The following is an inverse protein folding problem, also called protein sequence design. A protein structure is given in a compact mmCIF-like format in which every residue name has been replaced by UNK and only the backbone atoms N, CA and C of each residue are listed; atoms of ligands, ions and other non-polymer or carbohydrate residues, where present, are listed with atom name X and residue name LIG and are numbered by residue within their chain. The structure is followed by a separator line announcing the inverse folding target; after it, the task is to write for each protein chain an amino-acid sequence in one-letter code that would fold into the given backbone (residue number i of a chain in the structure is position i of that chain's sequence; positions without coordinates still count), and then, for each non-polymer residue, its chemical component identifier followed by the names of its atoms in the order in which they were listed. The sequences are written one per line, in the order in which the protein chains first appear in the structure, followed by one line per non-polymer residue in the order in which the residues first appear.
data_IF_489983822334
#
_entry.id   IF_489983822334
#
_cell.length_a   1.000
_cell.length_b   1.000
_cell.length_c   1.000
_cell.angle_alpha   90.00
_cell.angle_beta   90.00
_cell.angle_gamma   90.00
#
_symmetry.space_group_name_H-M   'P 1'
#
loop_
_entity.id
_entity.type
_entity.pdbx_description
1 polymer ?
#
# COMPACT_ATOMS: atom_id res chain seq x y z
N UNK A 1 4.02 -24.45 6.49
CA UNK A 1 3.89 -23.71 5.32
C UNK A 1 3.01 -22.56 6.29
N UNK A 2 3.09 -21.50 6.48
CA UNK A 2 2.10 -20.04 7.38
C UNK A 2 1.14 -19.70 6.29
N UNK A 3 1.20 -19.93 4.88
CA UNK A 3 -0.37 -19.94 4.04
C UNK A 3 -1.22 -20.42 4.02
N UNK A 4 -1.16 -22.18 4.67
CA UNK A 4 -1.77 -23.25 3.76
C UNK A 4 -3.19 -23.43 3.72
N UNK A 5 -3.77 -23.04 2.42
CA UNK A 5 -5.32 -22.91 2.09
C UNK A 5 -5.93 -21.93 2.19
N UNK A 6 -5.03 -20.88 2.44
CA UNK A 6 -5.34 -19.09 2.25
C UNK A 6 -5.33 -19.32 1.16
N UNK A 7 -7.04 -18.21 0.54
CA UNK A 7 -7.16 -17.67 -0.80
C UNK A 7 -6.54 -16.35 -0.89
N UNK A 8 -5.62 -16.12 -1.81
CA UNK A 8 -4.74 -14.80 -2.24
C UNK A 8 -5.60 -14.32 -3.14
N UNK A 9 -5.66 -12.82 -3.14
CA UNK A 9 -5.90 -12.15 -4.64
C UNK A 9 -4.78 -11.03 -4.57
N UNK A 10 -3.58 -11.34 -5.99
CA UNK A 10 -2.50 -10.11 -6.01
C UNK A 10 -2.49 -9.00 -7.12
N UNK A 11 -2.74 -7.88 -6.92
CA UNK A 11 -3.07 -6.97 -8.24
C UNK A 11 -1.79 -7.00 -8.93
N UNK A 12 -1.75 -6.68 -10.05
CA UNK A 12 -0.28 -5.79 -10.87
C UNK A 12 0.62 -7.58 -10.50
N UNK A 13 0.36 -8.70 -10.68
CA UNK A 13 0.94 -9.76 -10.27
C UNK A 13 1.42 -10.55 -11.88
N UNK A 14 0.96 -10.50 -13.14
CA UNK A 14 1.88 -11.24 -14.13
C UNK A 14 3.56 -11.04 -13.83
N UNK A 15 3.64 -10.06 -13.20
CA UNK A 15 5.85 -9.65 -13.42
C UNK A 15 6.24 -9.05 -11.94
N UNK A 16 7.34 -8.42 -11.97
CA UNK A 16 7.85 -8.14 -10.59
C UNK A 16 7.45 -8.36 -9.55
N UNK A 17 7.31 -7.60 -8.98
CA UNK A 17 7.15 -7.61 -7.24
C UNK A 17 5.68 -8.17 -6.94
N UNK A 18 4.89 -7.95 -7.78
CA UNK A 18 3.42 -8.98 -7.59
C UNK A 18 4.03 -10.66 -7.99
N UNK A 19 4.88 -11.02 -9.02
CA UNK A 19 4.73 -12.24 -9.15
C UNK A 19 6.04 -12.90 -8.44
N UNK A 20 6.68 -12.25 -7.88
CA UNK A 20 7.46 -12.72 -6.62
C UNK A 20 6.48 -13.02 -5.60
N UNK A 21 5.43 -12.18 -5.02
CA UNK A 21 4.39 -12.19 -4.01
C UNK A 21 3.69 -13.68 -4.57
N UNK A 22 3.41 -13.78 -5.60
CA UNK A 22 2.45 -14.77 -5.96
C UNK A 22 3.17 -16.12 -6.07
N UNK A 23 4.47 -15.93 -6.09
CA UNK A 23 5.12 -17.11 -6.64
C UNK A 23 5.35 -17.92 -4.51
N UNK A 24 6.03 -16.69 -3.99
CA UNK A 24 6.10 -17.20 -2.46
C UNK A 24 4.78 -17.77 -1.77
N UNK A 25 4.18 -16.80 -1.92
CA UNK A 25 2.22 -17.31 -1.53
C UNK A 25 2.61 -18.64 -1.87
N UNK A 26 2.35 -19.05 -3.03
CA UNK A 26 2.23 -20.73 -3.52
C UNK A 26 3.34 -21.61 -2.46
N UNK A 27 4.17 -21.14 -2.37
CA UNK A 27 5.28 -22.05 -2.04
C UNK A 27 5.35 -21.78 -0.62
N UNK A 28 4.38 -21.41 0.21
CA UNK A 28 3.57 -21.71 1.84
C UNK A 28 2.28 -21.99 1.85
N UNK A 29 1.76 -22.84 0.62
CA UNK A 29 0.41 -23.09 0.43
C UNK A 29 -0.85 -22.53 0.38
N UNK A 30 -0.76 -21.11 -0.04
CA UNK A 30 -1.72 -20.78 -0.76
C UNK A 30 -2.59 -20.83 -1.63
N UNK A 31 -3.40 -20.92 -2.08
CA UNK A 31 -4.26 -20.51 -3.48
C UNK A 31 -4.43 -19.10 -3.83
N UNK A 32 -3.69 -19.02 -4.77
CA UNK A 32 -3.02 -17.45 -5.59
C UNK A 32 -4.03 -17.18 -6.95
N UNK A 33 -4.67 -16.04 -6.80
CA UNK A 33 -5.04 -15.22 -8.11
C UNK A 33 -4.21 -14.82 -8.72
N UNK A 34 -3.86 -14.63 -9.73
CA UNK A 34 -2.92 -13.13 -9.85
C UNK A 34 -3.76 -12.64 -11.14
N UNK A 35 -4.17 -11.08 -10.36
CA UNK A 35 -4.54 -10.10 -11.36
C UNK A 35 -3.73 -9.26 -11.94
N UNK A 36 -3.66 -9.29 -13.79
CA UNK A 36 -3.13 -8.12 -14.00
C UNK A 36 -4.22 -7.52 -15.32
N UNK A 37 -3.64 -6.53 -16.02
CA UNK A 37 -4.12 -6.07 -17.39
C UNK A 37 -3.80 -7.01 -18.31
N UNK A 38 -2.78 -7.58 -18.56
CA UNK A 38 -1.75 -8.52 -19.66
C UNK A 38 -1.78 -9.76 -19.66
N UNK A 39 -2.55 -10.28 -18.42
CA UNK A 39 -2.82 -11.76 -18.00
C UNK A 39 -2.77 -11.80 -16.86
N UNK A 40 -2.84 -13.18 -16.52
CA UNK A 40 -3.15 -13.87 -15.17
C UNK A 40 -4.25 -14.65 -14.99
N UNK A 41 -4.47 -14.87 -14.09
CA UNK A 41 -6.46 -15.59 -13.49
C UNK A 41 -7.46 -15.15 -13.81
N UNK A 42 -6.61 -13.45 -13.48
CA UNK A 42 -7.90 -12.71 -13.81
C UNK A 42 -7.46 -11.50 -14.63
N UNK A 43 -7.85 -11.34 -15.74
CA UNK A 43 -7.34 -10.43 -16.78
C UNK A 43 -8.51 -8.79 -17.18
N UNK A 44 -8.30 -8.15 -15.66
CA UNK A 44 -8.77 -6.84 -16.01
C UNK A 44 -8.22 -5.35 -14.86
N UNK A 45 -8.75 -4.89 -15.63
CA UNK A 45 -8.16 -3.58 -14.84
C UNK A 45 -9.04 -2.96 -13.69
N UNK A 46 -8.28 -3.49 -12.68
CA UNK A 46 -8.86 -2.94 -10.71
C UNK A 46 -8.94 -1.78 -10.59
N UNK A 47 -8.32 -0.73 -11.59
CA UNK A 47 -8.84 0.69 -10.93
C UNK A 47 -10.51 1.02 -11.63
N UNK A 48 -10.89 0.39 -12.22
CA UNK A 48 -12.32 0.47 -12.58
C UNK A 48 -13.24 -0.66 -11.77
N UNK A 49 -14.54 0.07 -10.99
CA UNK A 49 -15.11 -0.60 -10.78
C UNK A 49 -15.84 -1.90 -10.59
N UNK A 50 -15.61 -2.07 -11.98
CA UNK A 50 -16.38 -3.68 -12.43
C UNK A 50 -15.04 -4.49 -12.17
N UNK A 51 -13.78 -4.04 -12.71
CA UNK A 51 -12.56 -4.84 -12.55
C UNK A 51 -11.98 -5.16 -10.97
N UNK A 52 -12.33 -4.03 -10.29
CA UNK A 52 -12.03 -4.76 -8.85
C UNK A 52 -12.90 -5.60 -8.27
N UNK A 53 -13.87 -5.54 -8.54
CA UNK A 53 -15.34 -6.58 -7.81
C UNK A 53 -15.49 -7.86 -8.63
N UNK A 54 -14.74 -7.72 -9.83
CA UNK A 54 -15.13 -9.20 -10.57
C UNK A 54 -13.48 -10.06 -10.09
N UNK A 55 -12.87 -9.37 -9.10
CA UNK A 55 -11.35 -9.70 -8.72
C UNK A 55 -12.09 -10.71 -7.52
N UNK A 56 -12.85 -9.68 -6.81
CA UNK A 56 -13.28 -10.59 -5.65
C UNK A 56 -14.31 -11.64 -5.32
N UNK A 57 -15.12 -11.01 -6.75
CA UNK A 57 -16.21 -12.23 -6.98
C UNK A 57 -15.72 -13.38 -7.63
N UNK A 58 -14.38 -13.53 -8.62
CA UNK A 58 -13.54 -14.65 -8.59
C UNK A 58 -12.74 -15.11 -7.53
N UNK A 59 -12.26 -14.47 -6.51
CA UNK A 59 -11.99 -15.50 -5.26
C UNK A 59 -13.13 -16.49 -4.82
N UNK A 60 -14.16 -15.75 -4.27
CA UNK A 60 -15.42 -16.07 -3.88
C UNK A 60 -15.99 -17.34 -4.64
N UNK A 61 -16.36 -17.38 -5.75
CA UNK A 61 -16.78 -18.39 -6.69
C UNK A 61 -15.73 -19.26 -6.86
N UNK A 62 -14.57 -19.10 -7.36
CA UNK A 62 -13.70 -20.40 -7.27
C UNK A 62 -13.18 -21.21 -5.93
N UNK A 63 -13.10 -20.70 -5.00
CA UNK A 63 -12.37 -21.00 -3.21
C UNK A 63 -13.61 -21.17 -2.08
N UNK A 64 -14.66 -20.09 -2.50
CA UNK A 64 -15.59 -19.87 -1.20
C UNK A 64 -15.59 -18.85 -0.32
N UNK A 65 -13.56 -18.02 -0.46
CA UNK A 65 -13.60 -17.06 0.58
C UNK A 65 -12.31 -16.16 -0.04
N UNK A 66 -11.99 -15.41 0.47
CA UNK A 66 -10.89 -14.59 0.06
C UNK A 66 -9.88 -14.30 1.31
N UNK A 67 -8.79 -14.37 1.39
CA UNK A 67 -8.46 -14.15 2.59
C UNK A 67 -7.44 -12.87 2.95
N UNK A 68 -6.19 -12.93 1.51
CA UNK A 68 -5.48 -11.84 1.75
C UNK A 68 -6.31 -10.90 0.08
N UNK A 69 -5.97 -9.76 0.28
CA UNK A 69 -5.24 -8.76 -0.40
C UNK A 69 -4.29 -8.46 -0.64
N UNK A 70 -3.46 -8.28 -1.59
CA UNK A 70 -2.38 -7.62 -2.08
C UNK A 70 -2.50 -6.43 -3.33
N UNK A 71 -2.05 -5.16 -2.93
CA UNK A 71 -2.97 -4.24 -3.80
C UNK A 71 -1.32 -3.67 -3.79
N UNK A 72 -0.96 -4.50 -5.58
CA UNK A 72 0.38 -4.34 -5.91
C UNK A 72 0.56 -3.77 -6.98
N UNK A 73 -0.83 -3.56 -8.21
CA UNK A 73 -0.50 -2.94 -9.60
C UNK A 73 -0.64 -1.28 -9.48
N UNK A 74 0.60 -1.01 -10.23
CA UNK A 74 0.89 0.65 -10.08
C UNK A 74 1.71 0.51 -11.88
N UNK A 75 1.85 2.09 -11.97
CA UNK A 75 2.59 2.26 -12.77
C UNK A 75 3.78 3.76 -12.87
N UNK A 76 4.23 4.04 -13.61
CA UNK A 76 5.08 5.31 -13.49
C UNK A 76 4.84 6.30 -14.35
N UNK A 77 5.13 7.60 -14.34
CA UNK A 77 4.60 8.81 -15.47
C UNK A 77 5.69 9.71 -14.69
N UNK A 78 6.70 9.40 -14.66
CA UNK A 78 7.78 10.83 -14.04
C UNK A 78 8.20 11.83 -14.79
N UNK A 79 7.42 13.28 -14.08
CA UNK A 79 7.91 14.44 -14.85
C UNK A 79 7.94 15.86 -13.70
N UNK A 80 8.73 16.52 -14.07
CA UNK A 80 8.63 17.70 -12.89
C UNK A 80 7.53 17.91 -13.07
N UNK A 81 7.15 19.04 -11.60
CA UNK A 81 6.17 19.41 -11.14
C UNK A 81 5.31 20.09 -12.39
N UNK A 82 6.22 21.34 -12.45
CA UNK A 82 5.66 21.95 -14.12
C UNK A 82 5.64 21.83 -15.52
N UNK A 83 6.08 20.43 -15.06
CA UNK A 83 5.93 20.12 -16.98
C UNK A 83 4.92 18.11 -16.84
N UNK A 84 4.29 18.21 -15.62
CA UNK A 84 3.30 16.59 -15.85
C UNK A 84 1.40 17.35 -16.04
N UNK A 85 1.67 16.42 -16.90
CA UNK A 85 -0.21 17.24 -18.03
C UNK A 85 -1.11 16.36 -17.03
N UNK A 86 -2.05 17.05 -17.05
CA UNK A 86 -3.24 16.18 -16.49
C UNK A 86 -3.71 15.21 -16.48
N UNK A 87 -3.53 14.77 -17.31
CA UNK A 87 -3.67 12.85 -18.21
C UNK A 87 -2.54 11.70 -17.30
N UNK A 88 -1.38 12.43 -17.21
CA UNK A 88 -0.39 11.61 -16.72
C UNK A 88 -0.26 11.77 -14.69
N UNK A 89 -0.95 12.73 -14.37
CA UNK A 89 -1.62 12.90 -12.84
C UNK A 89 -2.53 12.01 -12.86
N UNK A 90 -3.59 12.12 -13.94
CA UNK A 90 -4.97 11.02 -13.40
C UNK A 90 -4.64 9.76 -13.57
N UNK A 91 -3.82 9.49 -14.57
CA UNK A 91 -3.61 7.97 -14.83
C UNK A 91 -2.85 7.56 -13.44
N UNK A 92 -1.70 8.32 -12.77
CA UNK A 92 -1.08 7.58 -11.24
C UNK A 92 -1.98 7.67 -10.58
N UNK A 93 -2.84 8.61 -9.83
CA UNK A 93 -3.73 8.74 -9.28
C UNK A 93 -4.73 7.31 -9.14
N UNK A 94 -5.54 7.03 -10.79
CA UNK A 94 -6.17 6.27 -10.64
C UNK A 94 -5.87 4.72 -10.47
N UNK A 95 -4.48 4.42 -11.12
CA UNK A 95 -3.87 2.84 -10.76
C UNK A 95 -3.62 2.85 -9.52
N UNK A 96 -3.12 3.55 -8.81
CA UNK A 96 -2.32 3.67 -7.29
C UNK A 96 -3.25 3.74 -6.91
N UNK A 97 -4.18 5.01 -6.48
CA UNK A 97 -4.49 5.18 -5.24
C UNK A 97 -6.62 4.95 -5.11
N UNK A 98 -6.70 4.97 -6.76
CA UNK A 98 -8.79 4.55 -6.84
C UNK A 98 -8.59 3.33 -6.56
N UNK A 99 -7.17 2.13 -7.45
CA UNK A 99 -7.37 0.70 -7.94
C UNK A 99 -7.82 0.26 -6.10
N UNK A 100 -6.72 0.71 -5.71
CA UNK A 100 -6.56 0.07 -3.85
C UNK A 100 -7.82 0.35 -3.02
N UNK A 101 -7.92 1.63 -3.22
CA UNK A 101 -9.86 2.10 -2.60
C UNK A 101 -10.53 0.79 -3.48
N UNK A 102 -10.97 0.73 -4.66
CA UNK A 102 -11.71 -0.42 -5.08
C UNK A 102 -11.61 -1.39 -4.62
N UNK A 103 -10.77 -2.24 -4.75
CA UNK A 103 -10.38 -3.50 -4.21
C UNK A 103 -10.56 -3.76 -3.06
N UNK A 104 -9.99 -2.53 -2.23
CA UNK A 104 -10.31 -2.78 -0.64
C UNK A 104 -11.58 -2.71 0.01
N UNK A 105 -11.98 -1.62 -0.64
CA UNK A 105 -13.96 -1.31 -0.67
C UNK A 105 -14.17 -3.14 -1.32
N UNK A 106 -14.22 -3.62 -2.16
CA UNK A 106 -14.93 -4.78 -2.33
C UNK A 106 -14.84 -5.94 -1.25
N UNK A 107 -13.78 -6.06 -0.81
CA UNK A 107 -13.34 -7.52 -0.38
C UNK A 107 -13.90 -7.20 0.93
N UNK A 108 -13.98 -5.52 1.59
CA UNK A 108 -14.24 -5.31 3.08
C UNK A 108 -15.76 -5.46 2.96
N UNK A 109 -16.55 -5.59 1.94
CA UNK A 109 -18.02 -5.43 1.67
C UNK A 109 -18.07 -6.77 2.15
N UNK A 110 -17.46 -8.06 1.32
CA UNK A 110 -17.46 -9.28 1.41
C UNK A 110 -16.95 -10.10 2.52
N UNK A 111 -16.01 -9.20 3.27
CA UNK A 111 -15.74 -9.59 4.81
C UNK A 111 -16.83 -9.33 5.87
N UNK A 112 -17.18 -8.34 5.84
CA UNK A 112 -18.35 -7.44 6.11
C UNK A 112 -19.48 -8.42 6.59
N UNK A 113 -19.97 -9.34 5.45
CA UNK A 113 -20.93 -9.86 4.93
C UNK A 113 -20.50 -10.98 6.30
N UNK A 114 -19.40 -11.74 5.92
CA UNK A 114 -19.16 -13.02 6.25
C UNK A 114 -19.17 -12.68 7.87
N UNK A 115 -18.55 -11.68 8.44
CA UNK A 115 -18.83 -11.21 9.78
C UNK A 115 -20.05 -11.14 10.77
N UNK A 116 -20.99 -10.54 9.83
CA UNK A 116 -22.18 -10.49 10.35
C UNK A 116 -23.17 -11.64 10.54
N UNK A 117 -22.94 -12.75 9.30
CA UNK A 117 -23.30 -13.95 9.46
C UNK A 117 -22.72 -15.07 10.31
N UNK A 118 -21.75 -14.16 11.67
CA UNK A 118 -21.31 -14.90 12.21
C UNK A 118 -20.24 -15.92 12.21
N UNK A 119 -19.60 -15.45 10.36
CA UNK A 119 -18.62 -15.92 10.25
C UNK A 119 -17.03 -15.82 10.40
N UNK A 120 -16.40 -16.40 11.51
CA UNK A 120 -14.79 -15.98 12.08
C UNK A 120 -13.92 -15.46 10.52
N UNK A 121 -14.14 -14.36 10.45
CA UNK A 121 -12.97 -13.71 9.54
C UNK A 121 -11.68 -13.37 10.02
N UNK A 122 -10.21 -13.90 9.37
CA UNK A 122 -9.44 -13.71 9.51
C UNK A 122 -8.76 -13.16 8.70
N UNK A 123 -9.26 -11.72 7.89
CA UNK A 123 -8.58 -11.73 6.80
C UNK A 123 -7.28 -10.64 6.46
N UNK A 124 -6.46 -10.26 6.02
CA UNK A 124 -5.28 -9.46 5.13
C UNK A 124 -5.27 -8.41 4.74
N UNK A 125 -4.93 -7.25 4.64
CA UNK A 125 -4.96 -6.38 3.33
C UNK A 125 -3.60 -5.86 3.41
N UNK A 126 -2.65 -6.01 2.31
CA UNK A 126 -1.17 -5.47 2.46
C UNK A 126 -1.33 -5.03 0.97
N UNK A 127 -1.13 -3.35 0.61
CA UNK A 127 -0.77 -2.23 0.06
C UNK A 127 0.24 -1.68 0.08
N UNK A 128 0.77 -1.25 -1.26
CA UNK A 128 2.20 -1.15 -1.66
C UNK A 128 2.04 0.25 -1.73
N UNK A 129 2.46 1.36 -0.52
CA UNK A 129 3.14 2.48 -0.80
C UNK A 129 4.55 2.47 -1.65
N UNK A 130 5.59 3.61 -1.19
CA UNK A 130 7.16 3.72 -1.60
C UNK A 130 7.37 4.36 -0.62
N UNK A 131 9.06 4.49 -0.73
CA UNK A 131 9.87 5.52 0.12
C UNK A 131 9.40 7.00 -0.49
N UNK A 132 9.03 7.28 -2.11
CA UNK A 132 8.25 7.90 -2.71
C UNK A 132 6.87 8.91 -2.30
N UNK A 133 6.23 7.74 -1.50
CA UNK A 133 5.10 8.37 -0.65
C UNK A 133 5.16 8.50 0.70
N UNK A 134 6.47 8.18 0.90
CA UNK A 134 6.97 8.51 2.58
C UNK A 134 7.66 9.88 3.24
N UNK A 135 8.51 10.07 2.27
CA UNK A 135 9.51 10.97 1.84
C UNK A 135 9.38 12.55 0.74
N UNK A 136 8.38 12.26 -0.17
CA UNK A 136 8.85 12.41 -1.55
C UNK A 136 9.64 12.27 -2.36
N UNK A 137 9.46 12.22 -3.78
CA UNK A 137 11.03 12.30 -4.60
C UNK A 137 10.66 13.51 -5.81
N UNK A 138 11.77 13.95 -6.11
CA UNK A 138 11.63 14.55 -7.21
C UNK A 138 11.45 14.46 -8.73
N UNK A 139 10.82 15.15 -9.11
CA UNK A 139 10.25 14.28 -10.64
C UNK A 139 8.97 13.35 -10.30
N UNK A 140 8.63 13.08 -9.19
CA UNK A 140 7.34 12.29 -8.82
C UNK A 140 5.96 12.67 -8.04
N UNK A 141 5.60 13.95 -8.21
CA UNK A 141 4.49 14.37 -7.69
C UNK A 141 3.30 14.12 -7.81
N UNK A 142 3.03 13.24 -8.63
CA UNK A 142 1.71 12.35 -8.55
C UNK A 142 1.93 10.93 -8.12
N UNK A 143 2.97 10.69 -8.17
CA UNK A 143 3.34 9.05 -8.00
C UNK A 143 3.36 9.25 -6.33
N UNK A 144 4.32 10.16 -5.90
CA UNK A 144 4.46 10.88 -4.45
C UNK A 144 2.96 10.66 -3.75
N UNK A 145 2.28 11.48 -4.17
CA UNK A 145 0.91 11.74 -3.71
C UNK A 145 0.18 10.62 -3.62
N UNK A 146 0.00 10.27 -4.38
CA UNK A 146 -0.92 8.60 -4.84
C UNK A 146 -0.07 7.92 -3.30
N UNK A 147 1.05 7.52 -3.17
CA UNK A 147 1.51 6.80 -2.58
C UNK A 147 1.37 7.22 -1.14
N UNK A 148 1.39 8.27 -0.72
CA UNK A 148 0.90 9.08 0.44
C UNK A 148 -0.34 9.01 0.87
N UNK A 149 -0.88 8.79 -0.30
CA UNK A 149 -2.83 8.82 -0.12
C UNK A 149 -2.98 7.18 -0.01
N UNK A 150 -2.13 6.19 -0.39
CA UNK A 150 -2.12 4.88 0.12
C UNK A 150 -2.19 4.76 1.60
N UNK A 151 -1.03 5.04 2.16
CA UNK A 151 -0.73 5.22 3.68
C UNK A 151 -1.56 5.77 4.58
N UNK A 152 -2.71 6.98 4.17
CA UNK A 152 -3.68 7.31 4.76
C UNK A 152 -4.77 6.39 4.53
N UNK A 153 -5.16 6.01 3.57
CA UNK A 153 -6.08 4.41 3.38
C UNK A 153 -5.72 3.64 3.69
N UNK A 154 -4.29 3.21 4.42
CA UNK A 154 -4.17 2.13 5.16
C UNK A 154 -4.58 2.33 6.48
N UNK A 155 -4.35 3.58 7.13
CA UNK A 155 -4.44 3.74 8.91
C UNK A 155 -6.64 3.47 8.59
N UNK A 156 -6.86 4.39 7.75
CA UNK A 156 -8.56 4.28 8.22
C UNK A 156 -8.63 3.14 8.04
N UNK A 157 -8.69 1.85 7.22
CA UNK A 157 -9.14 0.86 7.20
C UNK A 157 -8.75 0.07 7.82
N UNK A 158 -7.60 0.08 8.06
CA UNK A 158 -7.09 -0.52 9.27
C UNK A 158 -8.37 -0.51 10.74
N UNK A 159 -8.15 0.82 10.94
CA UNK A 159 -9.02 1.56 12.37
C UNK A 159 -10.32 0.44 12.20
N UNK A 160 -11.32 0.73 10.64
CA UNK A 160 -12.52 0.61 10.14
C UNK A 160 -13.22 -0.63 10.39
N UNK A 161 -11.87 -1.69 9.83
CA UNK A 161 -12.08 -3.29 9.28
C UNK A 161 -11.89 -3.80 10.47
N UNK A 162 -11.08 -3.28 11.65
CA UNK A 162 -10.79 -4.35 12.86
C UNK A 162 -11.65 -5.36 13.28
N UNK A 163 -12.96 -4.23 13.60
CA UNK A 163 -14.12 -5.63 14.11
C UNK A 163 -14.70 -6.00 13.01
N UNK A 164 -14.19 -6.20 12.09
CA UNK A 164 -14.73 -7.71 11.40
C UNK A 164 -13.04 -8.59 11.03
N UNK A 165 -12.24 -8.14 11.77
CA UNK A 165 -11.30 -9.34 11.79
C UNK A 165 -10.27 -9.34 10.91
N UNK A 166 -10.29 -7.85 10.33
CA UNK A 166 -9.04 -7.68 9.30
C UNK A 166 -8.11 -6.67 9.85
N UNK A 167 -7.09 -7.00 9.31
CA UNK A 167 -5.93 -6.46 9.69
C UNK A 167 -5.36 -5.83 8.17
N UNK A 168 -4.80 -4.45 7.78
CA UNK A 168 -3.93 -3.81 7.17
C UNK A 168 -3.01 -2.81 7.36
N UNK A 169 -1.97 -3.49 6.63
CA UNK A 169 -0.82 -2.91 6.63
C UNK A 169 -0.09 -2.18 5.50
N UNK A 170 0.62 -1.14 5.15
CA UNK A 170 1.44 -1.29 4.08
C UNK A 170 3.17 -1.64 3.72
N UNK A 171 3.42 -2.01 2.64
CA UNK A 171 4.88 -1.82 2.65
C UNK A 171 5.19 -1.05 1.37
N UNK A 172 6.67 0.02 2.10
CA UNK A 172 7.20 0.50 0.74
C UNK A 172 8.49 -0.08 -0.01
N UNK A 173 8.43 -0.70 -0.93
CA UNK A 173 9.43 -2.05 -1.45
C UNK A 173 10.76 -1.26 -1.80
N UNK A 174 12.21 -1.55 -1.56
CA UNK A 174 12.80 -1.31 -2.53
C UNK A 174 13.73 -2.28 -3.28
N UNK A 175 13.09 -2.32 -4.96
CA UNK A 175 13.26 -3.69 -5.64
C UNK A 175 13.93 -3.19 -7.11
N UNK A 176 14.48 -3.97 -7.35
CA UNK A 176 15.17 -4.24 -9.01
C UNK A 176 13.39 -4.09 -9.77
N UNK A 177 13.30 -3.52 -10.75
CA UNK A 177 11.99 -3.74 -11.63
C UNK A 177 12.31 -2.88 -12.78
N UNK A 178 11.43 -3.40 -14.13
CA UNK A 178 11.26 -2.46 -15.14
C UNK A 178 11.15 -1.36 -14.82
N UNK A 179 10.73 -1.14 -13.75
CA UNK A 179 10.09 0.55 -13.28
C UNK A 179 11.85 1.07 -12.35
N UNK A 180 12.29 0.74 -11.88
CA UNK A 180 13.40 0.94 -10.97
C UNK A 180 15.09 0.98 -12.09
N UNK A 181 15.08 -0.29 -12.61
CA UNK A 181 16.60 -0.75 -13.18
C UNK A 181 17.45 0.23 -13.72
N UNK A 182 16.52 1.24 -14.58
CA UNK A 182 17.27 2.12 -15.55
C UNK A 182 17.74 3.00 -14.44
N UNK A 183 17.84 3.24 -13.26
CA UNK A 183 17.78 4.64 -12.72
C UNK A 183 18.42 3.82 -11.47
N UNK A 184 18.21 2.54 -10.67
CA UNK A 184 18.69 1.65 -9.69
C UNK A 184 19.49 0.29 -9.81
N UNK A 185 20.39 0.25 -10.90
CA UNK A 185 20.76 -0.51 -11.50
C UNK A 185 20.76 -2.55 -10.08
N UNK A 186 21.29 -1.60 -9.09
CA UNK A 186 21.86 -2.53 -7.96
C UNK A 186 21.09 -2.61 -6.74
N UNK A 187 19.91 -2.05 -6.75
CA UNK A 187 18.58 -2.28 -5.99
C UNK A 187 18.40 -4.00 -6.12
N UNK A 188 18.24 -4.50 -4.83
CA UNK A 188 17.72 -6.38 -4.70
C UNK A 188 16.57 -6.80 -5.78
N UNK A 189 16.56 -7.93 -5.83
CA UNK A 189 15.55 -8.77 -6.45
C UNK A 189 14.23 -8.59 -5.84
N UNK A 190 12.83 -8.63 -6.52
CA UNK A 190 11.62 -8.56 -6.50
C UNK A 190 11.19 -9.52 -5.34
N UNK A 191 12.32 -10.79 -5.55
CA UNK A 191 11.84 -11.78 -4.50
C UNK A 191 12.34 -11.14 -3.15
N UNK A 192 12.98 -10.61 -2.66
CA UNK A 192 12.98 -10.33 -1.28
C UNK A 192 12.62 -9.46 -0.91
N UNK A 193 11.46 -8.80 -1.14
CA UNK A 193 10.50 -8.54 -0.87
C UNK A 193 9.21 -9.42 -0.30
N UNK A 194 9.27 -10.44 -1.03
CA UNK A 194 7.78 -11.38 -0.78
C UNK A 194 7.67 -12.19 0.38
N UNK A 195 9.22 -12.12 1.55
CA UNK A 195 8.97 -12.48 2.83
C UNK A 195 7.71 -11.96 3.61
N UNK A 196 8.54 -10.41 4.02
CA UNK A 196 7.13 -9.71 4.67
C UNK A 196 5.81 -9.90 4.01
N UNK A 197 5.51 -9.39 3.02
CA UNK A 197 4.40 -9.61 2.40
C UNK A 197 3.31 -10.52 2.76
N UNK A 198 4.02 -12.16 2.32
CA UNK A 198 3.58 -13.44 2.90
C UNK A 198 3.46 -13.53 4.52
N UNK A 199 4.75 -13.67 5.42
CA UNK A 199 4.34 -13.32 6.53
C UNK A 199 2.70 -12.17 7.36
N UNK A 200 2.72 -10.96 6.65
CA UNK A 200 2.12 -10.19 6.70
C UNK A 200 0.47 -11.07 6.48
N UNK A 201 0.52 -11.56 5.32
CA UNK A 201 -0.82 -12.61 4.52
C UNK A 201 -1.07 -13.45 5.38
N UNK A 202 -0.36 -13.91 6.34
CA UNK A 202 -0.54 -15.22 7.40
C UNK A 202 -1.30 -15.19 8.35
N UNK A 203 -1.54 -15.68 9.54
CA UNK A 203 -2.48 -16.06 10.49
C UNK A 203 -1.61 -15.13 11.38
N UNK A 204 -0.24 -15.44 11.72
CA UNK A 204 0.87 -15.13 12.44
C UNK A 204 1.18 -13.50 12.78
N UNK A 205 0.58 -12.74 11.49
CA UNK A 205 0.03 -11.65 11.49
C UNK A 205 -0.84 -10.92 12.40
N UNK A 206 -1.43 -11.78 12.89
CA UNK A 206 -3.14 -10.62 13.58
C UNK A 206 -2.84 -10.14 14.34
N UNK A 207 -1.66 -9.91 15.12
CA UNK A 207 -1.68 -8.55 16.09
C UNK A 207 -1.09 -7.46 15.33
N UNK A 208 -0.24 -7.20 13.59
CA UNK A 208 -0.34 -5.95 13.09
C UNK A 208 -1.02 -5.49 12.23
N UNK A 209 -1.42 -4.12 12.46
CA UNK A 209 -2.69 -3.55 11.87
C UNK A 209 -2.62 -2.00 11.78
N UNK A 210 -2.35 -1.72 11.01
CA UNK A 210 -2.12 -0.10 10.74
C UNK A 210 -0.70 0.43 10.41
N UNK A 211 0.27 -0.01 10.04
CA UNK A 211 1.64 -0.26 9.80
C UNK A 211 2.31 0.02 8.37
N UNK A 212 3.45 0.50 8.66
CA UNK A 212 4.21 1.04 6.86
C UNK A 212 5.58 0.21 7.58
N UNK A 213 5.62 -0.83 6.30
CA UNK A 213 7.30 -1.48 6.78
C UNK A 213 7.92 -1.15 5.29
N UNK A 214 8.96 0.12 5.63
CA UNK A 214 10.12 -0.02 4.42
C UNK A 214 10.57 -1.64 4.44
N UNK A 215 10.80 -2.67 3.01
CA UNK A 215 11.55 -3.64 2.50
C UNK A 215 12.12 -3.16 1.68
N UNK A 216 13.91 -3.57 1.88
CA UNK A 216 14.97 -3.81 0.96
C UNK A 216 15.80 -5.02 1.34
N UNK A 217 16.08 -6.00 0.49
CA UNK A 217 16.83 -7.45 0.72
C UNK A 217 16.56 -7.80 1.89
N UNK A 218 17.45 -7.95 2.70
CA UNK A 218 17.21 -8.63 4.17
C UNK A 218 16.87 -7.36 5.13
N UNK A 219 16.30 -6.30 4.74
CA UNK A 219 16.18 -5.47 5.80
C UNK A 219 14.94 -4.80 5.71
N UNK A 220 14.14 -4.72 7.26
CA UNK A 220 12.82 -4.47 7.40
C UNK A 220 12.94 -3.25 8.55
N UNK A 221 12.20 -2.03 8.47
CA UNK A 221 12.13 -0.88 9.04
C UNK A 221 10.81 -0.83 9.13
N UNK A 222 10.35 -0.64 10.28
CA UNK A 222 8.87 0.22 10.76
C UNK A 222 8.59 1.59 10.37
N UNK A 223 7.67 2.29 9.63
CA UNK A 223 8.13 3.79 9.61
C UNK A 223 6.64 4.08 11.15
N UNK A 224 7.42 5.30 11.48
CA UNK A 224 6.20 5.71 11.89
C UNK A 224 5.64 6.72 11.61
N UNK A 225 4.31 6.82 11.22
CA UNK A 225 3.43 7.86 10.70
C UNK A 225 3.62 9.43 11.01
N UNK A 226 2.87 10.45 10.58
CA UNK A 226 3.09 11.74 11.17
C UNK A 226 2.88 11.34 12.82
N UNK A 227 3.74 12.59 13.24
CA UNK A 227 3.81 12.83 14.76
C UNK A 227 4.19 14.15 15.07
N UNK A 228 3.31 14.81 16.51
CA UNK A 228 3.15 15.83 16.43
C UNK A 228 4.75 16.16 17.43
N UNK A 229 5.94 16.93 17.21
CA UNK A 229 6.93 16.94 17.38
C UNK A 229 7.05 18.21 18.92
N UNK A 230 6.46 19.12 18.35
CA UNK A 230 6.39 20.67 19.34
C UNK A 230 5.06 20.77 19.19
N UNK A 231 4.80 21.62 20.27
CA UNK A 231 3.33 22.44 20.24
C UNK A 231 3.50 23.43 20.90
N UNK A 232 2.92 25.02 20.84
CA UNK A 232 2.18 26.09 21.33
C UNK A 232 1.11 26.36 21.63
N UNK A 233 0.46 26.21 22.95
CA UNK A 233 -0.84 26.79 23.03
C UNK A 233 -0.94 28.18 23.70
N UNK A 234 -1.85 29.06 23.02
CA UNK A 234 -1.76 30.29 23.44
C UNK A 234 -3.45 30.52 24.67
N UNK A 235 -4.20 29.16 24.29
CA UNK A 235 -5.25 29.53 24.89
C UNK A 235 -6.49 30.56 24.27
N UNK A 236 -6.05 30.83 23.22
CA UNK A 236 -6.98 31.56 22.29
C UNK A 236 -6.88 31.61 20.88
N UNK A 237 -7.49 32.94 19.88
CA UNK A 237 -6.88 33.49 18.55
C UNK A 237 -5.58 34.33 18.81
N UNK A 238 -4.85 33.45 17.95
CA UNK A 238 -3.20 34.51 17.87
C UNK A 238 -3.82 35.52 16.98
N UNK A 239 -2.92 36.84 17.85
CA UNK A 239 -3.03 37.96 16.81
C UNK A 239 -1.69 37.40 15.56
N UNK A 240 -1.87 38.02 14.33
CA UNK A 240 -1.01 37.51 13.26
C UNK A 240 -0.07 37.86 13.36
N UNK A 241 1.08 39.47 14.51
CA UNK A 241 1.55 39.58 14.39
C UNK A 241 2.77 38.76 15.26
N UNK A 242 1.92 37.82 16.02
CA UNK A 242 2.59 37.28 17.27
C UNK A 242 2.81 35.77 16.56
N UNK A 243 2.33 35.48 15.54
CA UNK A 243 2.65 34.11 14.81
C UNK A 243 4.14 33.72 14.44
N UNK A 244 4.37 34.73 13.88
CA UNK A 244 5.97 34.13 13.26
C UNK A 244 7.14 34.00 14.65
N UNK A 245 7.03 34.88 15.84
CA UNK A 245 7.84 34.08 16.73
C UNK A 245 7.52 32.97 17.12
N UNK A 246 5.95 32.87 17.23
CA UNK A 246 6.16 31.13 18.31
C UNK A 246 6.38 30.17 17.01
N UNK A 247 5.85 30.46 15.64
CA UNK A 247 6.30 29.54 15.00
C UNK A 247 7.95 29.16 14.82
N UNK A 248 8.72 30.64 14.75
CA UNK A 248 10.40 30.10 15.07
C UNK A 248 10.52 29.36 16.09
N UNK A 249 10.76 29.65 17.20
CA UNK A 249 9.87 28.81 18.25
C UNK A 249 9.87 27.46 18.41
N UNK A 250 9.06 26.65 17.78
CA UNK A 250 8.60 25.93 16.99
C UNK A 250 9.76 24.94 16.54
N UNK A 251 10.34 25.79 15.50
CA UNK A 251 11.69 25.28 14.36
C UNK A 251 12.49 25.08 14.83
N UNK A 252 13.14 25.57 16.23
CA UNK A 252 13.88 25.42 16.50
C UNK A 252 14.26 24.31 17.99
N UNK A 253 12.47 22.97 18.26
CA UNK A 253 12.76 21.75 19.09
C UNK A 253 12.29 20.97 17.85
N UNK A 254 12.34 21.32 16.48
CA UNK A 254 11.68 20.49 15.17
C UNK A 254 12.97 19.44 15.01
N UNK A 255 12.75 18.24 14.62
CA UNK A 255 14.21 17.54 13.95
C UNK A 255 14.46 17.87 12.60
N UNK A 256 15.57 18.20 12.04
CA UNK A 256 16.03 18.55 10.72
C UNK A 256 14.93 17.88 9.87
N UNK A 257 14.16 18.54 8.88
CA UNK A 257 13.98 17.49 7.70
C UNK A 257 14.27 16.60 7.15
N UNK A 258 13.53 15.57 6.48
CA UNK A 258 14.24 14.08 6.20
C UNK A 258 14.40 14.59 4.56
N UNK A 259 15.07 14.77 4.25
CA UNK A 259 15.35 14.70 2.53
C UNK A 259 14.68 13.89 1.33
N UNK A 260 14.16 14.86 0.76
CA UNK A 260 13.28 13.94 -0.94
C UNK A 260 14.29 13.65 -1.25
N UNK A 261 13.80 12.19 -1.81
CA UNK A 261 14.50 11.39 -2.80
C UNK A 261 15.30 12.31 -4.02
N UNK A 262 16.27 12.55 -4.49
CA UNK A 262 16.45 13.14 -5.63
C UNK A 262 16.37 14.82 -5.05
N UNK A 263 16.63 15.16 -4.66
CA UNK A 263 17.11 16.40 -3.73
C UNK A 263 18.65 16.91 -3.57
#
# INVERSE_FOLDING_TARGET
MICEGRVVAITGAARGIGAAHAEEFRRQGAHVIVNDVDGGDHTADVSTWDGARSLVELAVSRYGRLDVLVNNAGIVRDRMLVSTSEQEWDDVVRVHLKAHFLTMRHAAAHWRERAKAGEAVSARVINTSSGAGLFGSVGQANYSAAKAGIVGLTLVAAAELARYGVTVNAIAPSARTRMTEKLFPDLPGPEDVAPLVVWLGSTESAGVTGRVFEVEAGKITVVSGHQRVATVDRGGRWPVEEVGAAVAALMEKTPPEVPVYGA
#
